data_IF_384522096495
#
_entry.id   IF_384522096495
#
_cell.length_a   1.000
_cell.length_b   1.000
_cell.length_c   1.000
_cell.angle_alpha   90.00
_cell.angle_beta   90.00
_cell.angle_gamma   90.00
#
_symmetry.space_group_name_H-M   'P 1'
#
loop_
_entity.id
_entity.type
_entity.pdbx_description
1 polymer ?
#
# COMPACT_ATOMS: atom_id res chain seq x y z
N UNK A 1 19.48 -19.35 -2.93
CA UNK A 1 18.90 -18.41 -4.30
C UNK A 1 17.25 -17.96 -3.99
N UNK A 2 16.65 -19.30 -4.04
CA UNK A 2 15.22 -19.29 -4.49
C UNK A 2 14.63 -18.34 -2.89
N UNK A 3 14.92 -18.50 -1.25
CA UNK A 3 14.47 -17.64 -0.49
C UNK A 3 14.89 -16.32 -1.07
N UNK A 4 15.91 -15.81 -1.82
CA UNK A 4 15.57 -14.17 -1.94
C UNK A 4 14.16 -13.91 -2.99
N UNK A 5 13.90 -14.81 -3.68
CA UNK A 5 12.91 -14.89 -4.82
C UNK A 5 11.25 -14.40 -3.77
N UNK A 6 10.97 -15.27 -3.02
CA UNK A 6 10.09 -15.19 -1.87
C UNK A 6 9.97 -13.74 -1.22
N UNK A 7 10.62 -13.06 -1.06
CA UNK A 7 10.88 -12.01 -0.23
C UNK A 7 10.24 -10.60 -1.26
N UNK A 8 10.47 -10.99 -2.48
CA UNK A 8 9.64 -10.16 -3.58
C UNK A 8 7.89 -10.44 -3.84
N UNK A 9 7.29 -11.65 -2.48
CA UNK A 9 6.00 -11.41 -3.01
C UNK A 9 5.68 -11.15 -2.01
N UNK A 10 4.23 -10.42 -2.02
CA UNK A 10 3.55 -9.93 -0.65
C UNK A 10 1.86 -10.56 -1.04
N UNK A 11 1.32 -11.57 -0.18
CA UNK A 11 0.41 -12.44 -0.84
C UNK A 11 -0.57 -12.52 0.11
N UNK A 12 -1.91 -12.70 -0.41
CA UNK A 12 -3.30 -12.88 0.99
C UNK A 12 -3.50 -14.42 1.14
N UNK A 13 -3.78 -14.71 2.55
CA UNK A 13 -4.06 -15.82 2.46
C UNK A 13 -6.14 -16.18 2.30
N UNK A 14 -6.13 -17.27 2.57
CA UNK A 14 -7.93 -17.38 2.28
C UNK A 14 -9.01 -16.89 3.59
N UNK A 15 -8.44 -16.99 4.97
CA UNK A 15 -9.50 -16.49 5.79
C UNK A 15 -8.93 -16.30 6.96
N UNK A 16 -10.00 -16.83 8.11
CA UNK A 16 -9.70 -16.26 9.17
C UNK A 16 -8.68 -16.69 9.95
N UNK A 17 -8.12 -17.80 9.63
CA UNK A 17 -6.81 -18.63 10.48
C UNK A 17 -6.34 -19.48 9.52
N UNK A 18 -4.57 -19.30 9.30
CA UNK A 18 -3.65 -19.94 8.62
C UNK A 18 -3.73 -21.28 8.49
N UNK A 19 -3.98 -21.67 7.28
CA UNK A 19 -3.91 -23.45 7.19
C UNK A 19 -2.59 -23.80 7.04
N UNK A 20 -2.52 -25.08 6.88
CA UNK A 20 -1.25 -25.91 6.73
C UNK A 20 -0.51 -25.25 5.65
N UNK A 21 -1.15 -25.57 4.16
CA UNK A 21 -0.49 -25.06 3.25
C UNK A 21 -0.07 -24.00 2.75
N UNK A 22 -0.61 -22.79 3.53
CA UNK A 22 -0.28 -21.80 3.23
C UNK A 22 0.69 -21.47 4.69
N UNK A 23 0.49 -21.72 5.58
CA UNK A 23 2.24 -21.50 6.41
C UNK A 23 3.33 -22.78 5.71
N UNK A 24 3.10 -23.48 5.33
CA UNK A 24 4.21 -24.56 4.65
C UNK A 24 4.93 -23.23 3.45
N UNK A 25 3.73 -22.58 2.95
CA UNK A 25 4.40 -22.02 1.91
C UNK A 25 4.95 -20.74 1.79
N UNK A 26 4.59 -20.17 2.82
CA UNK A 26 5.29 -18.91 3.53
C UNK A 26 6.54 -19.10 4.01
N UNK A 27 6.93 -20.41 4.83
CA UNK A 27 8.24 -20.73 5.33
C UNK A 27 9.11 -21.18 4.30
N UNK A 28 8.43 -22.13 3.65
CA UNK A 28 9.21 -23.17 2.61
C UNK A 28 10.09 -22.17 1.73
N UNK A 29 9.19 -20.84 1.16
CA UNK A 29 9.79 -19.99 -0.01
C UNK A 29 10.08 -18.44 0.56
N UNK A 30 10.36 -18.76 2.23
CA UNK A 30 10.82 -17.51 2.28
C UNK A 30 9.94 -16.06 2.20
N UNK A 31 8.63 -16.11 1.97
CA UNK A 31 7.57 -14.86 1.51
C UNK A 31 7.99 -13.98 2.21
N UNK A 32 7.74 -13.04 1.54
CA UNK A 32 8.16 -11.22 2.20
C UNK A 32 7.00 -10.53 2.65
N UNK A 33 6.50 -10.93 2.91
CA UNK A 33 4.98 -10.28 3.56
C UNK A 33 3.50 -10.64 3.09
N UNK A 34 2.44 -10.44 3.65
CA UNK A 34 1.31 -10.47 3.95
C UNK A 34 0.64 -9.86 4.14
N UNK A 35 -0.76 -9.58 3.08
CA UNK A 35 -1.49 -8.53 3.22
C UNK A 35 -3.09 -8.96 3.27
N UNK A 36 -3.90 -8.59 4.25
CA UNK A 36 -4.78 -8.70 4.81
C UNK A 36 -6.21 -7.73 4.59
N UNK A 37 -7.36 -8.42 4.31
CA UNK A 37 -8.45 -8.58 3.37
C UNK A 37 -9.90 -8.30 4.12
N UNK A 38 -10.82 -7.64 4.34
CA UNK A 38 -12.17 -7.60 4.70
C UNK A 38 -12.11 -9.19 5.28
N UNK A 39 -12.35 -10.24 4.67
CA UNK A 39 -12.56 -11.63 4.68
C UNK A 39 -11.33 -11.95 5.59
N UNK A 40 -10.15 -11.50 6.19
CA UNK A 40 -9.81 -12.51 6.94
C UNK A 40 -9.61 -11.87 8.59
N UNK A 41 -10.87 -10.58 8.33
CA UNK A 41 -11.45 -10.01 9.70
C UNK A 41 -12.53 -10.60 10.45
N UNK A 42 -12.82 -10.92 11.23
CA UNK A 42 -13.91 -10.74 12.24
C UNK A 42 -13.87 -10.21 13.35
N UNK A 43 -12.50 -9.94 14.16
CA UNK A 43 -12.17 -8.95 15.53
C UNK A 43 -11.14 -9.22 15.63
N UNK A 44 -10.87 -8.03 16.47
CA UNK A 44 -9.19 -7.72 16.74
C UNK A 44 -8.37 -8.78 17.61
N UNK A 45 -9.54 -9.62 18.40
CA UNK A 45 -8.46 -10.70 19.18
C UNK A 45 -8.62 -11.49 17.77
N UNK A 46 -8.89 -12.12 16.83
CA UNK A 46 -8.89 -12.72 16.24
C UNK A 46 -7.58 -12.54 15.11
N UNK A 47 -8.11 -11.84 14.52
CA UNK A 47 -6.75 -10.91 13.29
C UNK A 47 -4.97 -11.13 14.31
N UNK A 48 -5.32 -10.89 15.21
CA UNK A 48 -3.83 -10.49 16.09
C UNK A 48 -3.62 -12.05 16.27
N UNK A 49 -4.34 -12.67 16.42
CA UNK A 49 -3.98 -14.64 16.32
C UNK A 49 -3.87 -14.53 15.20
N UNK A 50 -4.28 -14.54 13.83
CA UNK A 50 -3.85 -14.63 12.35
C UNK A 50 -2.42 -14.14 12.24
N UNK A 51 -2.22 -13.27 12.60
CA UNK A 51 -1.10 -12.47 12.51
C UNK A 51 0.06 -13.11 13.26
N UNK A 52 0.01 -13.33 14.15
CA UNK A 52 0.93 -14.55 15.13
C UNK A 52 1.36 -15.75 14.45
N UNK A 53 0.09 -16.28 14.20
CA UNK A 53 0.56 -17.80 12.97
C UNK A 53 1.52 -17.13 12.26
N UNK A 54 0.81 -16.14 11.53
CA UNK A 54 1.67 -15.64 10.01
C UNK A 54 2.99 -15.65 10.03
N UNK A 55 3.26 -14.71 11.32
CA UNK A 55 4.63 -14.24 12.07
C UNK A 55 6.01 -15.60 12.53
N UNK A 56 5.12 -16.93 12.60
CA UNK A 56 5.27 -18.31 13.14
C UNK A 56 6.04 -18.65 12.03
N UNK A 57 5.71 -18.33 10.80
CA UNK A 57 6.55 -18.68 9.72
C UNK A 57 7.64 -18.27 8.98
N UNK A 58 7.89 -16.75 9.78
CA UNK A 58 9.24 -16.52 9.57
C UNK A 58 10.56 -17.57 9.63
N UNK A 59 11.47 -16.84 8.56
CA UNK A 59 12.77 -17.40 8.59
C UNK A 59 13.70 -16.58 9.36
N UNK A 60 14.50 -15.41 8.44
CA UNK A 60 15.46 -14.46 9.31
C UNK A 60 14.91 -12.92 9.55
N UNK A 61 13.90 -12.71 9.00
CA UNK A 61 13.42 -11.71 9.14
C UNK A 61 11.46 -11.28 9.28
N UNK A 62 10.92 -10.91 10.44
CA UNK A 62 9.97 -10.34 10.59
C UNK A 62 9.17 -10.32 9.14
N UNK A 63 7.75 -10.86 8.93
CA UNK A 63 7.15 -10.21 7.40
C UNK A 63 6.90 -8.79 7.31
N UNK A 64 6.57 -8.59 6.28
CA UNK A 64 5.41 -7.52 6.08
C UNK A 64 3.89 -7.70 6.20
N UNK A 65 3.58 -7.30 7.25
CA UNK A 65 1.65 -7.20 7.37
C UNK A 65 1.02 -6.57 7.03
N UNK A 66 0.59 -6.53 5.88
CA UNK A 66 -0.13 -5.30 5.36
C UNK A 66 -1.31 -5.15 5.49
N UNK A 67 -2.17 -3.84 5.13
CA UNK A 67 -3.99 -3.75 4.80
C UNK A 67 -3.50 -2.42 4.09
N UNK A 68 -5.12 -2.43 3.32
CA UNK A 68 -5.71 -1.19 2.56
C UNK A 68 -6.77 -0.34 4.24
N UNK A 69 -5.83 0.05 4.95
CA UNK A 69 -6.96 1.42 5.77
C UNK A 69 -6.88 2.95 5.71
N UNK A 70 -7.59 2.98 4.68
CA UNK A 70 -7.27 4.76 4.68
C UNK A 70 -7.97 5.95 5.35
N UNK A 71 -9.53 5.23 5.63
CA UNK A 71 -10.16 5.29 6.02
C UNK A 71 -11.82 5.50 5.06
N UNK A 72 -12.64 5.75 5.64
CA UNK A 72 -13.85 6.53 4.91
C UNK A 72 -14.10 4.47 4.02
N UNK A 73 -14.90 4.63 2.75
CA UNK A 73 -14.96 3.36 2.44
C UNK A 73 -13.71 2.44 1.91
N UNK A 74 -12.59 2.69 2.12
CA UNK A 74 -11.19 1.71 1.68
C UNK A 74 -10.95 1.53 3.57
N UNK A 75 -11.68 0.68 4.57
CA UNK A 75 -11.27 0.40 5.52
C UNK A 75 -11.63 -1.13 6.11
N UNK A 76 -10.11 -1.65 5.74
CA UNK A 76 -10.62 -3.64 5.63
C UNK A 76 -11.64 -3.94 7.35
N UNK A 77 -11.07 -3.12 8.40
CA UNK A 77 -11.72 -3.72 9.65
C UNK A 77 -12.17 -2.44 10.32
N UNK A 78 -13.78 -3.06 10.49
CA UNK A 78 -14.60 -2.23 11.04
C UNK A 78 -15.15 -2.39 12.65
N UNK A 79 -15.53 -3.42 12.94
CA UNK A 79 -15.68 -3.97 14.21
C UNK A 79 -14.82 -4.21 15.12
N UNK A 80 -14.71 -3.90 16.22
CA UNK A 80 -13.84 -2.69 16.93
C UNK A 80 -12.98 -2.24 16.77
N UNK A 81 -13.03 -1.69 15.40
CA UNK A 81 -11.83 -0.19 15.40
C UNK A 81 -12.34 1.13 15.04
N UNK A 82 -11.98 1.78 14.94
CA UNK A 82 -12.38 3.63 15.25
C UNK A 82 -12.73 3.26 13.19
N UNK A 83 -14.00 3.87 13.28
CA UNK A 83 -14.62 4.14 11.81
C UNK A 83 -13.90 5.72 11.44
N UNK A 84 -12.97 5.61 10.42
CA UNK A 84 -11.98 7.00 10.19
C UNK A 84 -12.97 7.31 9.05
N UNK A 85 -13.27 8.95 8.99
CA UNK A 85 -13.30 9.41 7.53
C UNK A 85 -12.54 9.45 6.71
N UNK A 86 -13.52 9.50 5.75
CA UNK A 86 -12.42 9.83 3.92
C UNK A 86 -11.02 10.84 3.95
N UNK A 87 -10.29 10.82 3.22
CA UNK A 87 -9.22 11.88 3.20
C UNK A 87 -9.80 13.08 2.89
N UNK A 88 -10.93 13.41 2.14
CA UNK A 88 -11.29 14.21 1.97
C UNK A 88 -11.94 15.02 2.76
N UNK A 89 -12.22 14.59 3.78
CA UNK A 89 -13.19 15.25 4.89
C UNK A 89 -11.73 16.05 5.86
N UNK A 90 -10.52 15.51 5.91
CA UNK A 90 -9.49 15.87 6.47
C UNK A 90 -8.76 17.34 5.26
N UNK A 91 -8.70 17.33 4.24
CA UNK A 91 -8.26 18.15 3.20
C UNK A 91 -8.97 19.12 3.19
N UNK A 92 -10.79 19.18 3.67
CA UNK A 92 -11.41 20.08 3.86
C UNK A 92 -10.95 21.44 4.71
N UNK A 93 -11.21 20.55 6.18
CA UNK A 93 -10.58 20.92 7.25
C UNK A 93 -8.85 21.73 7.22
N UNK A 94 -8.76 21.61 5.91
CA UNK A 94 -7.56 22.21 5.65
C UNK A 94 -6.04 22.22 7.40
N UNK A 95 -6.70 20.95 7.95
CA UNK A 95 -5.63 20.88 8.98
C UNK A 95 -5.08 19.49 9.27
N UNK A 96 -3.42 20.03 8.86
CA UNK A 96 -2.02 19.31 8.45
C UNK A 96 -2.32 18.30 10.13
N UNK A 97 -2.43 18.93 11.30
CA UNK A 97 -2.70 18.42 12.13
C UNK A 97 -3.45 17.80 12.55
N UNK A 98 -4.14 17.53 12.53
CA UNK A 98 -5.24 16.82 12.34
C UNK A 98 -5.42 15.68 11.69
N UNK A 99 -5.16 15.60 10.61
CA UNK A 99 -4.68 14.47 9.79
C UNK A 99 -2.95 13.82 10.61
N UNK A 100 -2.61 14.63 10.68
CA UNK A 100 -0.93 13.63 11.93
C UNK A 100 -2.03 12.98 12.83
N UNK A 101 -2.82 13.23 13.76
CA UNK A 101 -3.48 12.81 15.10
C UNK A 101 -4.34 11.77 14.05
N UNK A 102 -5.41 11.81 13.39
CA UNK A 102 -6.04 10.56 13.11
C UNK A 102 -5.35 9.52 12.45
N UNK A 103 -3.77 9.93 11.95
CA UNK A 103 -3.23 8.61 11.13
C UNK A 103 -2.67 8.42 12.06
N UNK A 104 -1.88 8.32 13.24
CA UNK A 104 -1.54 8.13 14.64
C UNK A 104 -2.44 6.84 15.10
N UNK A 105 -3.86 7.86 15.68
CA UNK A 105 -4.73 6.86 16.12
C UNK A 105 -4.51 5.90 15.22
N UNK A 106 -5.45 5.96 13.74
CA UNK A 106 -5.20 4.71 13.25
C UNK A 106 -4.38 3.82 13.61
N UNK A 107 -2.72 4.38 13.26
CA UNK A 107 -1.26 3.11 13.02
C UNK A 107 -1.53 3.08 14.32
N UNK A 108 -1.80 3.74 16.04
CA UNK A 108 -1.87 2.71 16.95
C UNK A 108 -3.08 0.96 17.03
N UNK A 109 -4.16 1.30 16.51
CA UNK A 109 -5.01 0.46 16.51
C UNK A 109 -4.26 -1.03 15.39
N UNK A 110 -3.84 -0.14 14.09
CA UNK A 110 -3.44 -1.61 13.56
C UNK A 110 -2.16 -1.88 14.09
N UNK A 111 -1.34 -1.20 14.60
CA UNK A 111 0.19 -1.61 15.34
C UNK A 111 -0.42 -2.62 16.71
N UNK A 112 -1.87 -2.32 17.17
CA UNK A 112 -1.95 -3.36 18.15
C UNK A 112 -2.17 -4.67 18.26
N UNK A 113 -2.89 -4.77 17.39
CA UNK A 113 -2.80 -5.93 16.28
C UNK A 113 -1.65 -6.88 15.49
N UNK A 114 -0.98 -5.90 15.29
CA UNK A 114 0.32 -6.90 14.73
C UNK A 114 0.54 -6.38 13.40
N UNK A 115 -0.44 -5.40 12.99
CA UNK A 115 -0.22 -4.72 10.97
C UNK A 115 1.34 -4.12 11.62
N UNK A 116 2.12 -4.13 10.18
CA UNK A 116 3.29 -3.31 10.40
C UNK A 116 3.59 -2.08 9.21
N UNK A 117 2.73 -2.54 8.23
CA UNK A 117 2.59 -1.63 7.24
C UNK A 117 0.96 -1.30 6.56
N UNK A 118 0.89 -0.13 6.32
CA UNK A 118 -0.32 0.32 6.00
C UNK A 118 -0.11 1.04 4.41
N UNK A 119 -0.87 0.41 3.16
CA UNK A 119 -1.09 1.02 2.40
C UNK A 119 -1.90 2.83 2.53
N UNK A 120 -1.18 3.38 3.08
CA UNK A 120 -1.97 4.68 3.04
C UNK A 120 -0.61 5.51 3.45
N UNK A 121 -0.53 7.01 2.96
CA UNK A 121 -1.51 7.66 1.90
C UNK A 121 -1.79 7.66 0.79
N UNK A 122 -3.05 8.18 0.13
CA UNK A 122 -3.20 8.21 -0.85
C UNK A 122 -2.82 9.55 -1.69
N UNK A 123 -2.10 9.85 -2.67
CA UNK A 123 -0.84 10.78 -2.91
C UNK A 123 -1.84 11.78 -4.36
N UNK A 124 -2.92 10.78 -4.64
CA UNK A 124 -3.49 11.16 -5.63
C UNK A 124 -4.53 12.57 -5.34
N UNK A 125 -4.42 13.17 -6.45
CA UNK A 125 -4.97 14.64 -6.59
C UNK A 125 -6.25 14.51 -7.36
N UNK A 126 -7.28 14.71 -6.95
CA UNK A 126 -8.54 14.42 -7.31
C UNK A 126 -8.61 15.27 -8.19
N UNK A 127 -7.91 15.33 -9.38
CA UNK A 127 -8.50 16.52 -10.35
C UNK A 127 -9.46 16.28 -11.82
N UNK A 128 -9.51 15.43 -11.62
CA UNK A 128 -10.71 14.53 -12.64
C UNK A 128 -12.33 14.07 -11.65
N UNK A 129 -13.25 15.12 -11.63
CA UNK A 129 -14.41 14.91 -10.79
C UNK A 129 -15.34 13.66 -11.45
N UNK A 130 -15.16 12.95 -12.31
CA UNK A 130 -15.70 12.21 -13.09
C UNK A 130 -14.61 10.91 -12.36
N UNK A 131 -13.38 10.60 -11.69
CA UNK A 131 -13.16 9.73 -11.19
C UNK A 131 -13.57 9.21 -10.21
N UNK A 132 -14.38 8.28 -9.65
CA UNK A 132 -14.68 7.88 -9.00
C UNK A 132 -14.15 6.91 -8.25
N UNK A 133 -12.75 6.18 -8.50
CA UNK A 133 -11.99 5.41 -8.34
C UNK A 133 -11.70 5.93 -7.11
N UNK A 134 -10.77 7.06 -7.23
CA UNK A 134 -10.40 8.09 -6.33
C UNK A 134 -11.21 9.03 -5.23
N UNK A 135 -12.12 9.58 -5.88
CA UNK A 135 -12.73 10.46 -5.09
C UNK A 135 -12.58 11.10 -4.27
N UNK A 136 -13.38 10.52 -3.18
CA UNK A 136 -12.95 11.24 -1.13
C UNK A 136 -12.21 10.47 -0.33
N UNK A 137 -11.23 9.28 -1.19
CA UNK A 137 -9.98 9.01 -1.14
C UNK A 137 -8.60 9.59 -1.16
N UNK A 138 -8.88 10.74 -2.25
CA UNK A 138 -7.80 12.12 -2.07
C UNK A 138 -7.85 13.05 -1.02
N UNK A 139 -6.56 13.45 -0.58
CA UNK A 139 -7.41 14.49 0.16
C UNK A 139 -8.09 16.04 -0.45
N UNK A 140 -8.01 16.31 -1.50
CA UNK A 140 -8.50 17.35 -2.43
C UNK A 140 -8.29 17.20 -4.17
N UNK A 141 -8.86 18.35 -4.61
CA UNK A 141 -8.82 18.07 -6.34
C UNK A 141 -7.29 19.22 -6.54
N UNK A 142 -6.87 20.29 -5.36
CA UNK A 142 -5.35 21.02 -5.04
C UNK A 142 -4.24 20.19 -4.78
N UNK A 143 -3.51 20.45 -5.46
CA UNK A 143 -1.86 19.69 -5.31
C UNK A 143 -1.25 20.48 -3.69
N UNK A 144 -1.58 21.40 -3.56
CA UNK A 144 -1.12 22.23 -2.54
C UNK A 144 -1.29 21.46 -1.18
N UNK A 145 -2.73 21.27 -1.12
CA UNK A 145 -3.51 20.41 -0.33
C UNK A 145 -3.00 19.29 0.12
N UNK A 146 -2.98 18.09 -1.04
CA UNK A 146 -2.52 17.04 -0.89
C UNK A 146 -1.57 16.95 -0.41
N UNK A 147 -0.21 18.24 -0.82
CA UNK A 147 1.11 17.73 -0.36
C UNK A 147 1.54 17.95 1.26
N UNK A 148 0.56 18.73 1.51
CA UNK A 148 0.81 18.86 3.20
C UNK A 148 0.05 18.03 3.99
N UNK A 149 -0.95 16.78 3.33
CA UNK A 149 -1.86 16.33 4.21
C UNK A 149 -0.59 15.35 3.60
N UNK A 150 -0.01 14.50 3.19
CA UNK A 150 0.06 13.45 2.64
C UNK A 150 1.46 13.20 3.49
N UNK A 151 2.14 14.47 3.45
CA UNK A 151 3.34 14.50 4.90
C UNK A 151 2.66 14.53 6.16
N UNK A 152 1.62 14.99 6.31
CA UNK A 152 1.45 15.06 8.05
C UNK A 152 0.48 13.31 8.04
N UNK A 153 0.12 12.42 7.39
CA UNK A 153 -0.54 11.54 7.12
C UNK A 153 0.88 10.07 7.36
N UNK A 154 1.94 10.49 6.50
CA UNK A 154 2.89 9.48 6.76
C UNK A 154 3.91 9.75 8.36
N UNK A 155 3.58 10.99 8.77
CA UNK A 155 4.40 11.51 10.12
C UNK A 155 4.07 10.43 11.35
N UNK A 156 2.54 11.19 11.15
CA UNK A 156 1.53 10.10 11.83
C UNK A 156 1.44 8.75 12.44
N UNK A 157 1.60 8.41 10.81
CA UNK A 157 1.90 6.75 11.01
C UNK A 157 3.18 6.17 11.14
N UNK A 158 4.29 6.91 11.12
CA UNK A 158 5.73 6.60 12.01
C UNK A 158 5.49 6.86 13.28
N UNK A 159 4.54 7.55 13.76
CA UNK A 159 4.68 8.46 15.11
C UNK A 159 3.91 7.15 15.66
N UNK A 160 3.14 6.04 15.44
CA UNK A 160 2.61 5.14 16.13
C UNK A 160 3.48 3.29 15.92
N UNK A 161 4.77 3.85 14.84
CA UNK A 161 5.30 2.51 14.59
C UNK A 161 5.19 1.92 12.96
N UNK A 162 3.92 2.31 12.90
CA UNK A 162 3.99 1.76 11.06
C UNK A 162 4.91 2.35 10.06
N UNK A 163 5.07 1.29 9.37
CA UNK A 163 5.13 2.00 7.67
C UNK A 163 4.12 2.44 6.63
N UNK A 164 4.74 3.74 6.40
CA UNK A 164 3.46 4.07 4.92
C UNK A 164 3.70 3.52 3.97
N UNK A 165 2.65 3.91 2.92
CA UNK A 165 3.24 3.65 1.44
C UNK A 165 2.27 4.20 0.36
N UNK A 166 3.01 5.80 -0.04
CA UNK A 166 2.45 6.04 -1.07
C UNK A 166 1.86 5.68 -1.87
N UNK A 167 0.52 5.84 -2.87
CA UNK A 167 -0.10 5.40 -3.59
C UNK A 167 -1.01 6.80 -4.43
N UNK A 168 -1.53 6.24 -5.56
CA UNK A 168 -0.71 4.94 -6.54
C UNK A 168 -0.10 6.13 -7.66
N UNK A 169 1.11 5.95 -7.78
CA UNK A 169 2.16 6.09 -8.51
C UNK A 169 1.79 6.14 -9.98
N UNK A 170 2.27 6.74 -10.87
CA UNK A 170 2.37 8.00 -11.00
C UNK A 170 1.12 9.01 -10.77
N UNK A 171 0.14 8.62 -10.17
CA UNK A 171 -0.84 9.75 -9.95
C UNK A 171 -2.21 8.67 -10.92
N UNK A 172 -2.94 8.72 -9.79
CA UNK A 172 -4.39 7.98 -10.50
C UNK A 172 -5.72 9.33 -10.59
N UNK A 173 -5.43 10.53 -9.88
CA UNK A 173 -6.39 11.08 -9.67
C UNK A 173 -6.97 11.60 -11.15
N UNK A 174 -6.31 11.65 -12.31
CA UNK A 174 -7.31 12.68 -13.43
C UNK A 174 -7.40 11.47 -14.47
N UNK A 175 -7.21 10.10 -14.30
CA UNK A 175 -7.58 8.80 -15.04
C UNK A 175 -9.22 8.96 -15.40
N UNK A 176 -9.24 8.91 -17.41
CA UNK A 176 -10.56 8.63 -17.21
C UNK A 176 -10.83 6.93 -17.48
N UNK A 177 -12.10 6.40 -16.79
CA UNK A 177 -12.51 5.07 -17.36
C UNK A 177 -12.76 5.05 -18.94
N UNK A 178 -11.87 4.65 -19.42
CA UNK A 178 -12.22 4.18 -21.13
C UNK A 178 -13.37 2.93 -20.63
N UNK A 179 -14.51 2.73 -20.95
CA UNK A 179 -15.39 1.66 -20.56
C UNK A 179 -15.68 0.76 -21.42
N UNK A 180 -14.37 0.63 -22.25
CA UNK A 180 -13.94 -0.44 -23.01
C UNK A 180 -13.20 -1.45 -22.50
N UNK A 181 -11.85 -0.97 -21.58
CA UNK A 181 -10.51 -1.81 -21.50
C UNK A 181 -10.83 -1.86 -19.82
N UNK A 182 -11.34 -1.32 -19.20
CA UNK A 182 -11.22 -1.74 -18.10
C UNK A 182 -9.42 -1.06 -17.36
N UNK A 183 -8.70 -0.92 -18.44
CA UNK A 183 -7.16 -0.08 -18.05
C UNK A 183 -6.97 1.55 -18.20
N UNK A 184 -6.90 1.95 -16.99
CA UNK A 184 -6.84 3.66 -16.87
C UNK A 184 -6.11 3.85 -17.58
N UNK A 185 -6.31 5.15 -18.46
CA UNK A 185 -5.46 5.89 -19.14
C UNK A 185 -5.29 6.93 -18.56
N UNK A 186 -4.77 7.88 -19.04
CA UNK A 186 -4.13 9.26 -18.84
C UNK A 186 -3.02 9.60 -20.02
N UNK A 187 -3.88 10.94 -20.45
CA UNK A 187 -3.35 11.95 -21.52
C UNK A 187 -2.99 12.96 -20.86
N UNK A 188 -1.64 13.40 -20.60
CA UNK A 188 -1.13 14.49 -20.37
C UNK A 188 -0.12 14.72 -20.75
N UNK A 189 -0.01 16.59 -20.54
CA UNK A 189 1.43 17.39 -20.81
C UNK A 189 2.36 16.54 -19.63
N UNK A 190 3.68 16.67 -19.92
CA UNK A 190 4.59 16.22 -18.89
C UNK A 190 4.60 17.58 -17.96
N UNK A 191 4.21 18.55 -18.20
CA UNK A 191 4.04 20.19 -17.29
C UNK A 191 3.01 19.87 -16.27
N UNK A 192 2.09 19.06 -16.96
CA UNK A 192 0.76 18.98 -16.00
C UNK A 192 1.18 17.70 -14.89
N UNK A 193 1.73 16.47 -15.45
CA UNK A 193 2.20 15.52 -14.53
C UNK A 193 3.41 15.95 -13.47
N UNK A 194 4.30 17.07 -13.60
CA UNK A 194 4.86 17.59 -13.20
C UNK A 194 4.54 18.05 -11.77
N UNK A 195 3.95 19.36 -11.97
CA UNK A 195 3.41 20.12 -11.32
C UNK A 195 1.85 19.81 -10.09
N UNK A 196 1.62 18.59 -10.84
CA UNK A 196 -0.20 18.18 -10.21
C UNK A 196 0.34 17.09 -9.79
N UNK A 197 0.15 15.73 -10.46
CA UNK A 197 0.93 14.16 -9.98
C UNK A 197 1.82 13.96 -9.65
N UNK A 198 2.65 14.29 -9.80
CA UNK A 198 3.56 14.01 -9.46
C UNK A 198 4.47 15.09 -8.26
N UNK A 199 4.00 15.87 -7.90
CA UNK A 199 4.13 16.70 -6.81
C UNK A 199 4.61 16.52 -5.04
N UNK A 200 3.02 15.59 -4.89
CA UNK A 200 2.88 14.68 -3.88
C UNK A 200 3.77 13.85 -3.24
N UNK A 201 4.07 13.07 -4.51
CA UNK A 201 5.13 11.65 -4.43
C UNK A 201 6.46 12.23 -3.81
N UNK A 202 7.24 13.56 -4.86
CA UNK A 202 8.02 14.40 -4.13
C UNK A 202 7.67 14.60 -2.57
N UNK A 203 6.64 15.02 -2.32
CA UNK A 203 6.59 15.63 -0.68
C UNK A 203 6.63 14.45 -0.19
N UNK A 204 5.94 12.82 -0.21
CA UNK A 204 5.90 11.93 -0.20
C UNK A 204 7.43 11.19 0.08
N UNK A 205 8.29 11.39 -0.49
CA UNK A 205 9.92 11.06 -0.35
C UNK A 205 10.56 11.57 0.46
N UNK A 206 10.36 13.18 0.22
CA UNK A 206 10.52 14.17 1.15
C UNK A 206 10.60 14.01 2.98
N UNK A 207 9.29 13.02 2.80
CA UNK A 207 8.63 12.89 4.08
C UNK A 207 9.09 11.69 4.49
N UNK A 208 9.90 11.07 3.73
CA UNK A 208 10.38 9.47 4.00
C UNK A 208 9.55 8.18 4.06
N UNK A 209 8.63 8.91 3.51
CA UNK A 209 7.69 7.48 3.21
C UNK A 209 8.63 5.83 3.23
N UNK A 210 7.93 5.27 3.26
CA UNK A 210 8.63 3.66 3.53
C UNK A 210 8.69 2.99 2.27
N UNK A 211 7.79 3.19 1.38
CA UNK A 211 7.48 2.22 0.13
C UNK A 211 6.19 3.18 -0.51
N UNK A 212 6.92 2.62 -2.26
CA UNK A 212 5.51 3.48 -3.20
C UNK A 212 5.05 2.46 -3.93
N UNK A 213 3.88 2.46 -3.95
CA UNK A 213 3.04 1.82 -4.58
C UNK A 213 2.69 2.38 -6.02
N UNK A 214 3.36 1.37 -7.56
CA UNK A 214 2.88 1.58 -8.85
C UNK A 214 1.72 0.78 -8.85
N UNK A 215 0.75 2.16 -9.13
CA UNK A 215 -0.38 1.71 -10.27
C UNK A 215 -0.30 1.08 -11.87
N UNK A 216 -1.26 0.60 -11.86
CA UNK A 216 -1.76 -0.51 -13.49
C UNK A 216 -2.75 0.68 -14.20
N UNK A 217 -1.85 1.64 -14.57
CA UNK A 217 -2.45 2.45 -15.38
C UNK A 217 -1.46 2.93 -16.60
N UNK A 218 -2.13 3.37 -17.51
CA UNK A 218 -1.05 3.71 -18.51
C UNK A 218 -1.15 5.11 -18.61
N UNK A 219 0.32 5.93 -18.93
CA UNK A 219 0.53 6.87 -19.20
C UNK A 219 1.36 7.29 -20.03
N UNK A 220 0.84 8.10 -21.19
CA UNK A 220 1.23 8.24 -22.70
C UNK A 220 2.59 8.87 -22.49
N UNK A 221 2.73 9.97 -21.94
CA UNK A 221 4.09 10.34 -21.74
C UNK A 221 5.43 9.77 -21.60
N UNK A 222 5.04 8.46 -20.89
CA UNK A 222 5.81 7.18 -20.56
C UNK A 222 6.10 6.25 -21.86
N UNK A 223 4.82 5.94 -21.47
CA UNK A 223 4.45 4.49 -22.72
C UNK A 223 3.45 4.51 -23.02
N UNK A 224 3.02 3.85 -23.88
CA UNK A 224 1.61 4.20 -24.53
C UNK A 224 0.83 2.50 -24.53
N UNK A 225 1.48 1.87 -24.41
CA UNK A 225 1.02 -0.06 -24.42
C UNK A 225 1.33 -0.75 -23.39
N UNK A 226 1.69 0.27 -22.29
CA UNK A 226 2.06 -0.54 -21.15
C UNK A 226 2.13 0.24 -19.97
N UNK A 227 1.11 -0.50 -18.93
CA UNK A 227 0.73 0.06 -17.67
C UNK A 227 1.94 0.66 -16.65
N UNK A 228 2.17 1.34 -16.59
CA UNK A 228 3.34 1.94 -15.23
C UNK A 228 3.90 0.34 -14.52
N UNK A 229 3.31 -0.18 -13.92
CA UNK A 229 3.85 -0.99 -13.40
C UNK A 229 4.98 -2.23 -14.21
N UNK A 230 4.59 -2.43 -15.48
CA UNK A 230 5.64 -3.00 -16.35
C UNK A 230 6.12 -1.92 -17.29
N UNK A 231 6.42 -0.83 -16.77
CA UNK A 231 7.25 0.31 -17.69
C UNK A 231 8.96 0.34 -17.11
N UNK A 232 9.81 0.18 -17.33
CA UNK A 232 10.92 0.32 -17.01
C UNK A 232 11.11 1.93 -16.85
N UNK A 233 10.43 2.73 -17.72
CA UNK A 233 10.58 4.52 -17.63
C UNK A 233 9.81 4.69 -16.02
N UNK A 234 8.77 4.03 -16.23
CA UNK A 234 8.04 4.41 -15.09
C UNK A 234 9.32 4.66 -13.48
N UNK A 235 9.71 3.39 -13.47
CA UNK A 235 10.20 2.95 -12.50
C UNK A 235 11.65 3.70 -12.77
N UNK A 236 12.02 3.98 -13.53
CA UNK A 236 13.18 4.86 -13.67
C UNK A 236 13.22 6.18 -13.00
N UNK A 237 11.94 7.30 -13.54
CA UNK A 237 11.35 8.03 -13.00
C UNK A 237 11.24 8.32 -11.53
N UNK A 238 10.99 7.11 -10.97
CA UNK A 238 11.08 6.98 -9.31
C UNK A 238 12.50 6.87 -8.28
N UNK A 239 13.49 6.31 -9.08
CA UNK A 239 14.18 5.84 -9.03
C UNK A 239 15.77 7.71 -9.45
N UNK A 240 15.42 7.96 -10.48
CA UNK A 240 16.45 8.79 -11.39
C UNK A 240 15.95 10.63 -11.01
N UNK A 241 14.35 10.91 -10.86
CA UNK A 241 13.77 12.38 -10.83
C UNK A 241 13.19 12.16 -9.73
N UNK A 242 12.93 11.08 -8.82
CA UNK A 242 12.19 11.58 -7.17
C UNK A 242 13.94 11.22 -6.31
N UNK A 243 14.58 10.22 -6.83
CA UNK A 243 15.72 9.99 -5.98
C UNK A 243 15.15 8.82 -4.41
N UNK A 244 14.32 8.23 -5.02
CA UNK A 244 13.79 7.22 -4.19
C UNK A 244 14.68 5.86 -4.09
N UNK A 245 15.08 5.58 -3.32
CA UNK A 245 16.07 4.18 -2.93
C UNK A 245 15.40 2.94 -2.33
N UNK A 246 14.26 3.50 -1.63
CA UNK A 246 13.22 2.34 -0.73
C UNK A 246 12.27 1.59 -1.86
N UNK A 247 12.01 0.65 -1.49
CA UNK A 247 10.93 -0.37 -1.24
C UNK A 247 9.88 0.49 -2.55
N UNK A 248 10.16 0.05 -3.82
CA UNK A 248 8.58 -0.20 -4.70
C UNK A 248 7.98 -1.42 -4.59
N UNK A 249 6.53 -1.39 -4.41
CA UNK A 249 5.91 -2.28 -4.66
C UNK A 249 4.41 -2.01 -5.57
N UNK A 250 3.98 -3.09 -6.37
CA UNK A 250 2.70 -2.94 -7.20
C UNK A 250 1.72 -2.22 -6.33
N UNK A 251 0.49 -2.11 -7.06
CA UNK A 251 -0.89 -2.82 -6.73
C UNK A 251 -0.98 -4.13 -7.15
N UNK A 252 -2.37 -4.62 -6.61
CA UNK A 252 -3.03 -6.04 -7.29
C UNK A 252 -2.85 -6.56 -8.31
N UNK A 253 -2.10 -7.63 -8.39
CA UNK A 253 -1.88 -7.89 -9.99
C UNK A 253 -2.92 -8.16 -10.17
N UNK A 254 -4.27 -9.30 -9.43
CA UNK A 254 -5.43 -9.33 -9.73
C UNK A 254 -6.52 -8.97 -10.42
N UNK A 255 -5.98 -7.18 -10.10
CA UNK A 255 -6.90 -6.04 -10.62
C UNK A 255 -7.00 -6.51 -12.16
N UNK A 256 -8.04 -6.28 -12.82
CA UNK A 256 -8.65 -6.48 -14.33
C UNK A 256 -7.61 -5.67 -15.57
N UNK A 257 -7.49 -4.58 -15.03
CA UNK A 257 -5.84 -3.85 -15.44
C UNK A 257 -4.71 -5.07 -15.88
N UNK A 258 -4.45 -5.88 -15.29
CA UNK A 258 -3.41 -6.85 -15.35
C UNK A 258 -4.17 -8.15 -15.98
N UNK A 259 -5.03 -8.52 -14.75
CA UNK A 259 -4.85 -9.45 -15.03
C UNK A 259 -5.80 -10.58 -16.55
N UNK A 260 -6.54 -9.16 -16.99
CA UNK A 260 -7.59 -9.81 -18.62
C UNK A 260 -6.31 -9.21 -19.29
N UNK A 261 -5.58 -8.18 -19.39
CA UNK A 261 -5.06 -7.64 -20.37
C UNK A 261 -3.68 -8.64 -20.59
N UNK A 262 -2.79 -8.66 -19.52
CA UNK A 262 -1.63 -8.86 -19.53
C UNK A 262 -1.19 -10.30 -19.15
N UNK A 263 -2.51 -11.01 -18.64
CA UNK A 263 -2.27 -12.43 -17.67
C UNK A 263 -1.05 -11.86 -16.45
N UNK A 264 -1.09 -12.65 -15.41
CA UNK A 264 -1.07 -12.08 -13.99
C UNK A 264 0.64 -12.85 -14.02
N UNK A 265 0.68 -14.27 -14.18
CA UNK A 265 2.28 -15.06 -14.62
C UNK A 265 3.37 -14.35 -14.83
N UNK A 266 2.69 -13.90 -16.21
CA UNK A 266 4.01 -12.99 -17.16
C UNK A 266 4.23 -11.54 -16.94
N UNK A 267 3.53 -10.88 -16.34
CA UNK A 267 3.32 -9.70 -15.88
C UNK A 267 4.28 -9.94 -14.42
N UNK A 268 4.32 -10.83 -13.75
CA UNK A 268 4.61 -10.95 -12.57
C UNK A 268 6.48 -10.75 -13.04
N UNK A 269 7.09 -11.65 -13.85
CA UNK A 269 7.94 -11.53 -14.42
C UNK A 269 8.35 -10.23 -15.39
N UNK A 270 7.93 -9.55 -15.71
CA UNK A 270 7.96 -8.15 -16.76
C UNK A 270 7.96 -7.41 -15.04
N UNK A 271 7.45 -7.22 -14.60
CA UNK A 271 7.01 -6.23 -13.63
C UNK A 271 8.95 -6.07 -12.72
N UNK A 272 9.01 -7.62 -12.08
CA UNK A 272 10.36 -7.46 -11.87
C UNK A 272 11.43 -7.45 -12.58
N UNK A 273 11.52 -7.44 -13.78
CA UNK A 273 12.72 -7.10 -15.01
C UNK A 273 12.71 -5.88 -14.80
N UNK A 274 11.16 -4.75 -15.00
CA UNK A 274 10.81 -3.25 -15.02
C UNK A 274 11.65 -3.19 -13.54
N UNK A 275 11.42 -3.13 -12.55
CA UNK A 275 11.83 -2.45 -11.12
C UNK A 275 11.36 -2.66 -10.25
N UNK A 276 9.70 -3.53 -10.03
CA UNK A 276 9.37 -3.93 -8.99
C UNK A 276 10.39 -4.18 -7.75
N UNK A 277 10.36 -4.10 -6.78
CA UNK A 277 10.71 -5.13 -5.48
C UNK A 277 9.80 -5.70 -5.23
N UNK A 278 8.64 -5.84 -4.82
CA UNK A 278 7.73 -6.63 -4.41
C UNK A 278 6.18 -6.51 -5.19
N UNK A 279 5.70 -7.73 -5.09
CA UNK A 279 4.17 -8.28 -5.96
C UNK A 279 3.49 -8.06 -4.80
N UNK A 280 2.00 -7.40 -5.51
CA UNK A 280 0.92 -7.99 -4.31
C UNK A 280 0.25 -8.81 -5.26
N UNK A 281 -0.30 -10.10 -4.72
CA UNK A 281 -0.92 -11.02 -5.04
C UNK A 281 -2.52 -11.41 -4.08
N UNK A 282 -3.64 -10.86 -4.06
CA UNK A 282 -4.56 -11.08 -3.29
C UNK A 282 -4.92 -12.22 -2.60
N UNK A 283 -5.07 -12.96 -3.67
CA UNK A 283 -5.37 -14.64 -3.57
C UNK A 283 -3.85 -15.76 -2.90
N UNK A 284 -4.07 -16.57 -2.29
CA UNK A 284 -2.80 -17.18 -2.30
C UNK A 284 -2.50 -18.34 -3.19
N UNK A 285 -3.69 -18.84 -4.08
CA UNK A 285 -3.82 -19.42 -5.24
C UNK A 285 -2.81 -18.63 -6.37
N UNK A 286 -3.36 -17.57 -6.95
CA UNK A 286 -2.54 -17.13 -7.70
C UNK A 286 -1.39 -16.40 -7.46
N UNK A 287 -0.60 -16.41 -6.29
CA UNK A 287 0.52 -16.27 -5.65
C UNK A 287 1.38 -17.34 -5.80
N UNK A 288 1.05 -18.73 -5.85
CA UNK A 288 1.69 -19.93 -6.27
C UNK A 288 1.68 -20.06 -7.25
N UNK A 289 1.11 -19.93 -8.51
CA UNK A 289 1.04 -19.90 -9.37
C UNK A 289 2.13 -18.82 -9.97
N UNK A 290 1.98 -17.94 -9.81
CA UNK A 290 3.06 -16.63 -10.35
C UNK A 290 4.60 -16.68 -9.71
N UNK A 291 4.49 -17.72 -8.66
CA UNK A 291 5.72 -17.59 -7.91
C UNK A 291 6.35 -18.76 -8.88
N UNK A 292 5.84 -20.02 -8.96
CA UNK A 292 6.48 -20.82 -10.05
C UNK A 292 6.69 -20.31 -11.19
N UNK A 293 6.13 -19.38 -12.16
CA UNK A 293 6.78 -19.06 -13.04
C UNK A 293 7.43 -18.21 -13.06
N UNK A 294 7.48 -16.96 -11.89
CA UNK A 294 9.08 -16.54 -11.49
C UNK A 294 10.28 -17.20 -11.41
N UNK A 295 9.78 -18.13 -10.48
CA UNK A 295 10.90 -19.33 -10.39
C UNK A 295 11.73 -20.15 -11.54
N UNK A 296 10.79 -20.62 -12.58
CA UNK A 296 11.14 -20.59 -13.72
C UNK A 296 11.75 -20.04 -14.85
N UNK A 297 11.47 -18.46 -14.72
CA UNK A 297 12.53 -17.74 -15.52
C UNK A 297 13.38 -16.76 -14.57
N UNK A 298 13.85 -17.40 -13.51
CA UNK A 298 15.20 -17.13 -12.88
C UNK A 298 15.62 -18.42 -13.44
N UNK A 299 15.70 -19.34 -13.40
CA UNK A 299 16.01 -21.05 -13.61
C UNK A 299 16.82 -20.26 -15.03
N UNK A 300 15.65 -20.34 -15.97
CA UNK A 300 16.04 -19.35 -17.09
C UNK A 300 16.67 -18.31 -17.53
N UNK A 301 17.35 -17.56 -16.38
CA UNK A 301 18.28 -16.52 -16.51
C UNK A 301 17.60 -15.60 -16.87
N UNK A 302 16.42 -15.26 -17.46
CA UNK A 302 15.37 -14.14 -17.22
C UNK A 302 15.03 -12.89 -16.51
N UNK A 303 15.60 -13.20 -15.11
CA UNK A 303 15.93 -12.72 -14.05
C UNK A 303 17.18 -12.51 -13.90
N UNK A 304 17.77 -11.33 -13.64
CA UNK A 304 19.51 -11.26 -13.27
C UNK A 304 19.49 -11.17 -11.78
N UNK A 305 20.43 -12.51 -10.90
CA UNK A 305 20.79 -12.64 -9.84
C UNK A 305 21.27 -11.57 -9.35
N UNK A 306 21.77 -10.47 -10.10
CA UNK A 306 22.40 -9.02 -9.31
C UNK A 306 20.99 -8.17 -8.73
N UNK A 307 20.09 -8.44 -9.91
CA UNK A 307 18.61 -7.26 -9.62
C UNK A 307 17.75 -8.20 -8.74
N UNK A 308 17.45 -9.13 -8.49
CA UNK A 308 17.38 -9.44 -7.38
C UNK A 308 17.75 -9.51 -6.24
N UNK A 309 18.95 -9.67 -6.11
CA UNK A 309 19.72 -9.00 -5.14
C UNK A 309 19.59 -7.49 -4.30
N UNK A 310 19.75 -6.80 -5.80
CA UNK A 310 19.67 -5.55 -5.52
C UNK A 310 18.33 -4.95 -5.02
N UNK A 311 17.03 -5.74 -5.34
CA UNK A 311 15.68 -5.76 -4.03
C UNK A 311 15.52 -6.20 -3.16
N UNK A 312 16.89 -7.24 -2.94
CA UNK A 312 16.37 -8.24 -1.55
C UNK A 312 17.42 -7.25 -0.27
N UNK A 313 18.09 -6.84 -0.62
CA UNK A 313 18.58 -5.07 -0.17
C UNK A 313 17.85 -4.77 0.72
N UNK A 314 17.23 -4.00 -0.64
CA UNK A 314 16.46 -2.94 -0.17
C UNK A 314 14.97 -3.64 0.70
N UNK A 315 14.42 -4.28 0.87
CA UNK A 315 13.68 -5.01 1.71
C UNK A 315 14.17 -5.56 2.62
N UNK A 316 15.07 -6.73 2.67
CA UNK A 316 15.66 -6.84 4.01
C UNK A 316 16.16 -5.23 4.51
N UNK A 317 16.78 -4.31 4.39
CA UNK A 317 17.09 -2.96 5.36
C UNK A 317 15.80 -2.62 5.39
N UNK A 318 14.88 -2.39 5.18
CA UNK A 318 13.92 -1.97 5.45
C UNK A 318 13.58 -2.21 6.48
N UNK A 319 12.95 -3.89 6.38
CA UNK A 319 12.67 -4.83 7.58
C UNK A 319 13.44 -4.67 8.78
N UNK A 320 14.88 -4.64 8.48
CA UNK A 320 15.75 -4.32 9.70
C UNK A 320 15.77 -2.97 10.66
N UNK A 321 14.90 -2.18 9.40
CA UNK A 321 15.38 -0.92 9.83
C UNK A 321 14.04 -0.58 10.90
N UNK A 322 12.69 -0.87 10.42
CA UNK A 322 11.50 -0.72 10.66
C UNK A 322 11.04 -1.95 11.99
N UNK A 323 11.22 -3.30 11.28
CA UNK A 323 10.43 -4.15 12.36
C UNK A 323 10.96 -4.86 13.39
N UNK A 324 12.87 -4.68 12.82
CA UNK A 324 13.71 -5.31 13.71
C UNK A 324 13.32 -6.77 14.33
N UNK A 325 12.89 -7.02 15.14
CA UNK A 325 12.01 -8.23 15.60
C UNK A 325 10.67 -8.56 16.18
N UNK A 326 9.91 -9.26 15.83
CA UNK A 326 9.01 -9.54 15.95
C UNK A 326 8.47 -9.83 17.15
N UNK A 327 7.93 -9.14 18.10
CA UNK A 327 6.96 -9.45 19.42
C UNK A 327 5.47 -10.05 19.44
N UNK A 328 5.25 -11.44 19.83
CA UNK A 328 3.68 -11.80 19.75
C UNK A 328 2.69 -11.04 20.01
N UNK A 329 1.62 -10.69 19.28
CA UNK A 329 0.51 -9.62 20.35
C UNK A 329 -0.15 -10.16 21.51
N UNK A 330 -0.06 -9.57 22.76
CA UNK A 330 -0.62 -10.08 23.55
C UNK A 330 -2.41 -10.23 23.64
N UNK A 331 -3.06 -10.98 23.52
CA UNK A 331 -4.35 -10.28 23.30
C UNK A 331 -4.99 -9.89 24.45
N UNK A 332 -4.68 -10.21 25.70
CA UNK A 332 -5.27 -9.62 26.59
C UNK A 332 -4.94 -7.67 26.88
N UNK A 333 -4.29 -7.73 25.82
CA UNK A 333 -3.70 -6.18 26.19
C UNK A 333 -4.45 -5.50 25.07
N UNK A 334 -5.09 -6.16 24.18
CA UNK A 334 -5.82 -5.27 22.77
C UNK A 334 -6.56 -4.06 23.28
N UNK A 335 -7.52 -4.15 23.93
CA UNK A 335 -8.28 -2.86 24.46
C UNK A 335 -7.90 -1.59 24.80
N UNK A 336 -6.64 -1.90 25.62
CA UNK A 336 -5.91 -0.96 25.94
C UNK A 336 -4.78 -0.36 24.85
N UNK A 337 -4.73 -1.31 24.10
CA UNK A 337 -3.68 -1.27 22.95
C UNK A 337 -4.16 0.18 22.46
N UNK A 338 -5.47 -0.13 21.71
CA UNK A 338 -5.97 0.02 20.73
C UNK A 338 -6.32 1.63 21.13
N UNK A 339 -7.16 1.75 22.18
CA UNK A 339 -8.07 3.25 22.47
C UNK A 339 -9.27 3.38 21.60
N UNK A 340 -9.59 2.56 21.23
CA UNK A 340 -10.64 2.84 20.14
C UNK A 340 -11.95 3.74 21.28
N UNK A 341 -12.37 3.80 22.25
CA UNK A 341 -13.22 4.66 22.54
C UNK A 341 -12.71 6.36 22.95
N UNK A 342 -11.63 6.29 22.93
CA UNK A 342 -10.65 7.83 23.26
C UNK A 342 -10.27 8.28 21.38
N UNK A 343 -10.63 7.12 20.51
CA UNK A 343 -10.45 7.54 19.43
C UNK A 343 -11.48 8.11 18.39
N UNK A 344 -12.92 7.28 19.12
CA UNK A 344 -14.02 7.95 18.71
C UNK A 344 -14.24 9.23 19.35
N UNK A 345 -13.64 9.10 20.20
CA UNK A 345 -14.60 10.75 21.09
C UNK A 345 -14.10 11.73 20.37
N UNK A 346 -12.52 11.94 20.17
CA UNK A 346 -11.83 12.86 19.01
C UNK A 346 -12.50 12.90 17.92
N UNK A 347 -12.83 11.44 16.94
CA UNK A 347 -13.57 12.02 16.51
C UNK A 347 -15.07 12.63 16.12
N UNK A 348 -15.57 12.38 16.84
CA UNK A 348 -16.81 13.03 17.05
C UNK A 348 -16.73 14.54 17.07
N UNK A 349 -15.95 14.97 18.04
CA UNK A 349 -15.18 16.19 18.29
C UNK A 349 -15.00 17.06 16.99
N UNK A 350 -14.60 16.12 16.21
CA UNK A 350 -14.02 16.47 14.70
C UNK A 350 -15.41 16.76 13.59
N UNK A 351 -16.10 15.69 13.91
CA UNK A 351 -17.79 16.09 13.12
C UNK A 351 -18.28 17.39 13.19
N UNK A 352 -18.50 17.45 14.48
CA UNK A 352 -19.36 18.99 15.09
C UNK A 352 -18.33 20.09 14.46
N UNK A 353 -16.99 19.98 14.80
CA UNK A 353 -16.75 21.56 14.21
C UNK A 353 -17.06 20.58 12.13
N UNK A 354 -16.94 20.19 11.61
CA UNK A 354 -17.06 20.12 10.14
C UNK A 354 -18.60 20.60 9.84
N UNK A 355 -19.41 20.06 10.72
CA UNK A 355 -20.84 20.94 10.67
C UNK A 355 -21.50 21.87 10.99
N UNK A 356 -20.36 22.93 11.93
CA UNK A 356 -20.65 24.34 12.20
C UNK A 356 -20.24 24.82 11.12
N UNK A 357 -19.78 24.58 10.43
CA UNK A 357 -18.65 24.99 9.17
C UNK A 357 -19.30 25.24 7.89
N UNK A 358 -20.38 24.31 7.84
CA UNK A 358 -20.99 24.21 6.87
C UNK A 358 -22.45 25.10 7.03
N UNK A 359 -22.57 25.34 8.38
CA UNK A 359 -23.80 26.29 8.47
C UNK A 359 -23.35 27.71 8.47
N UNK A 360 -21.82 28.27 8.50
CA UNK A 360 -21.56 29.25 8.28
C UNK A 360 -21.40 29.82 6.70
N UNK A 361 -21.42 29.09 5.71
CA UNK A 361 -21.39 29.31 4.53
C UNK A 361 -22.84 29.42 4.03
#
# INVERSE_FOLDING_TARGET
MSKLLGQSFMIGVSGLQLNSEEAKFIKDQNIGGVILFAHNYEAPAQIAELINDIQKCRDEHPLFISVDHEGGRVQRFKNGFTHFPALAAYGKLDSPKTTYEVHQMMGQELAAVGINLNYSPVCDVWSNPQNKVIGDRAFSDRTEIVEKHVSAAIRGLHASGLMACAKHFPGHGSTKKDSHFDLPYVTHSMEFWENVELSPFKKAAKSKVDMMMMAHLIVDIFEKDRPCTLSTKAYNILRETLKFDKVVITDDFEMSAIKDHFGIERSSVEALQAGADIIIYRSFKAAVECYEEVLRSYEKKMIKPSDLQTKYKRISGLKEEKIKQYTPVIISDLNHKMNVAKHVEYLTGLQDQLHEDKTKE
#
